data_IF_715783313999
#
_entry.id   IF_715783313999
#
_cell.length_a   1.000
_cell.length_b   1.000
_cell.length_c   1.000
_cell.angle_alpha   90.00
_cell.angle_beta   90.00
_cell.angle_gamma   90.00
#
_symmetry.space_group_name_H-M   'P 1'
#
loop_
_entity.id
_entity.type
_entity.pdbx_description
1 polymer ?
#
# COMPACT_ATOMS: atom_id res chain seq x y z
N UNK A 1 10.54 26.85 -12.63
CA UNK A 1 11.85 26.33 -12.43
C UNK A 1 11.72 24.95 -11.32
N UNK A 2 12.19 23.98 -11.38
CA UNK A 2 12.19 22.64 -10.39
C UNK A 2 13.08 23.38 -9.24
N UNK A 3 12.11 23.51 -7.95
CA UNK A 3 12.82 23.46 -6.82
C UNK A 3 13.38 22.52 -5.92
N UNK A 4 14.53 22.65 -5.75
CA UNK A 4 15.10 21.63 -4.89
C UNK A 4 14.40 21.47 -3.41
N UNK A 5 13.75 20.82 -3.05
CA UNK A 5 13.42 20.93 -1.51
C UNK A 5 14.55 19.89 -0.57
N UNK A 6 15.69 20.50 0.03
CA UNK A 6 16.39 19.96 0.97
C UNK A 6 15.05 19.20 2.27
N UNK A 7 15.28 18.03 2.84
CA UNK A 7 14.21 17.52 3.20
C UNK A 7 14.28 17.84 4.75
N UNK A 8 13.36 18.66 5.52
CA UNK A 8 13.21 18.74 6.61
C UNK A 8 11.32 18.03 6.68
N UNK A 9 11.38 17.60 5.52
CA UNK A 9 9.91 16.87 5.33
C UNK A 9 10.48 15.42 5.51
N UNK A 10 9.94 14.91 6.86
CA UNK A 10 9.76 13.16 6.85
C UNK A 10 9.25 12.83 5.98
N UNK A 11 9.68 12.01 4.46
CA UNK A 11 9.57 11.45 3.47
C UNK A 11 8.23 11.03 4.01
N UNK A 12 7.08 11.08 3.46
CA UNK A 12 5.43 10.82 4.21
C UNK A 12 5.36 9.60 3.19
N UNK A 13 5.49 8.26 3.85
CA UNK A 13 5.20 7.04 3.37
C UNK A 13 4.89 6.39 2.77
N UNK A 14 4.51 7.54 1.46
CA UNK A 14 3.76 7.05 0.39
C UNK A 14 4.70 6.11 -0.40
N UNK A 15 6.43 6.56 -1.09
CA UNK A 15 6.91 6.48 -1.97
C UNK A 15 7.82 4.98 -2.12
N UNK A 16 7.63 3.99 -1.04
CA UNK A 16 8.20 2.86 -1.14
C UNK A 16 7.24 1.33 -1.70
N UNK A 17 5.75 1.71 -1.15
CA UNK A 17 4.98 0.85 -1.27
C UNK A 17 4.45 0.31 -2.58
N UNK A 18 5.39 -0.04 -3.62
CA UNK A 18 5.01 -0.58 -5.03
C UNK A 18 6.00 -1.67 -5.61
N UNK A 19 5.23 -2.30 -6.31
CA UNK A 19 5.59 -3.83 -6.64
C UNK A 19 6.15 -3.81 -8.19
N UNK A 20 7.13 -3.85 -8.42
CA UNK A 20 7.89 -3.78 -9.55
C UNK A 20 7.54 -4.03 -10.63
N UNK A 21 7.33 -3.47 -11.83
CA UNK A 21 6.96 -4.05 -12.95
C UNK A 21 8.33 -4.42 -13.64
N UNK A 22 8.33 -6.14 -14.34
CA UNK A 22 9.52 -6.30 -14.95
C UNK A 22 10.07 -5.47 -16.20
N UNK A 23 11.06 -4.92 -16.01
CA UNK A 23 11.67 -4.44 -17.87
C UNK A 23 12.65 -5.86 -17.98
N UNK A 24 12.25 -6.51 -19.28
CA UNK A 24 12.94 -7.75 -19.88
C UNK A 24 14.07 -7.65 -20.22
N UNK A 25 15.13 -7.84 -19.28
CA UNK A 25 17.16 -7.78 -19.61
C UNK A 25 17.56 -8.68 -18.88
N UNK A 26 18.14 -9.27 -19.10
CA UNK A 26 19.14 -10.42 -18.73
C UNK A 26 18.98 -11.44 -17.14
N UNK A 27 19.08 -12.43 -17.25
CA UNK A 27 18.34 -13.72 -15.92
C UNK A 27 19.10 -14.07 -15.80
N UNK A 28 20.94 -13.73 -15.44
CA UNK A 28 21.58 -14.01 -13.79
C UNK A 28 22.26 -13.30 -13.01
N UNK A 29 22.16 -11.41 -13.43
CA UNK A 29 22.76 -10.59 -12.61
C UNK A 29 21.75 -10.08 -12.06
N UNK A 30 20.29 -10.45 -12.80
CA UNK A 30 19.44 -9.08 -11.67
C UNK A 30 19.26 -9.91 -10.32
N UNK A 31 19.27 -11.52 -10.03
CA UNK A 31 18.41 -12.50 -8.46
C UNK A 31 19.28 -11.50 -7.51
N UNK A 32 20.67 -10.79 -7.52
CA UNK A 32 21.79 -10.46 -6.85
C UNK A 32 21.37 -8.88 -6.44
N UNK A 33 21.06 -8.53 -7.60
CA UNK A 33 20.47 -6.73 -7.48
C UNK A 33 19.59 -6.42 -6.74
N UNK A 34 18.57 -7.27 -6.69
CA UNK A 34 17.14 -7.45 -6.12
C UNK A 34 16.81 -7.65 -4.65
N UNK A 35 17.60 -8.53 -4.04
CA UNK A 35 17.42 -8.86 -3.08
C UNK A 35 18.07 -7.53 -2.37
N UNK A 36 19.35 -6.54 -2.57
CA UNK A 36 19.12 -5.37 -2.16
C UNK A 36 18.49 -3.81 -2.19
N UNK A 37 17.51 -4.10 -3.08
CA UNK A 37 16.23 -3.54 -3.37
C UNK A 37 15.64 -3.23 -1.64
N UNK A 38 14.98 -4.46 -1.78
CA UNK A 38 14.24 -4.62 -0.52
C UNK A 38 14.73 -4.17 0.61
N UNK A 39 16.09 -4.63 0.65
CA UNK A 39 16.34 -4.54 2.43
C UNK A 39 16.60 -3.01 2.52
N UNK A 40 16.97 -1.83 1.48
CA UNK A 40 17.15 -0.98 0.95
C UNK A 40 15.72 -0.24 1.67
N UNK A 41 14.71 -0.85 1.13
CA UNK A 41 13.22 -0.46 1.02
C UNK A 41 13.15 -0.04 3.11
N UNK A 42 13.72 -1.01 3.10
CA UNK A 42 13.13 -0.80 5.05
C UNK A 42 14.20 0.17 5.99
N UNK A 43 15.38 0.43 5.39
CA UNK A 43 16.41 1.16 5.35
C UNK A 43 15.84 2.71 5.57
N UNK A 44 14.78 3.28 4.36
CA UNK A 44 14.16 4.20 4.17
C UNK A 44 12.70 4.44 4.58
N UNK A 45 12.51 3.48 5.08
CA UNK A 45 11.08 3.18 5.87
C UNK A 45 11.63 3.57 7.75
N UNK A 46 12.70 3.54 7.73
CA UNK A 46 12.46 3.76 9.37
C UNK A 46 11.81 4.73 9.95
N UNK A 47 11.47 6.02 8.91
CA UNK A 47 10.44 7.18 9.49
C UNK A 47 9.06 6.59 9.28
N UNK A 48 8.49 5.61 8.76
CA UNK A 48 7.04 5.13 8.20
C UNK A 48 6.30 4.67 9.57
N UNK A 49 5.67 5.20 9.95
CA UNK A 49 4.99 5.56 11.34
C UNK A 49 4.41 3.67 11.22
N UNK A 50 4.26 3.36 11.63
CA UNK A 50 3.73 1.48 11.30
C UNK A 50 2.96 1.18 12.28
N UNK A 51 3.69 1.62 13.74
CA UNK A 51 2.97 0.91 14.95
C UNK A 51 2.13 2.51 14.91
N UNK A 52 1.81 2.95 14.42
CA UNK A 52 0.48 4.47 14.63
C UNK A 52 -0.51 4.03 13.34
N UNK A 53 -0.09 3.28 12.27
CA UNK A 53 -1.09 3.26 11.55
C UNK A 53 -1.40 1.25 12.05
N UNK A 54 -1.19 0.75 12.47
CA UNK A 54 -1.39 -0.45 12.85
C UNK A 54 -2.44 -0.18 14.09
N UNK A 55 -2.35 1.07 15.19
CA UNK A 55 -3.10 1.22 16.11
C UNK A 55 -4.16 1.77 15.33
N UNK A 56 -4.06 2.56 14.27
CA UNK A 56 -5.34 3.41 13.63
C UNK A 56 -6.33 1.82 12.85
N UNK A 57 -5.66 1.92 12.29
CA UNK A 57 -6.63 0.47 11.40
C UNK A 57 -7.26 -0.59 12.33
N UNK A 58 -6.56 -1.03 13.47
CA UNK A 58 -6.69 -2.08 14.47
C UNK A 58 -8.22 -1.17 15.54
N UNK A 59 -7.89 0.19 15.24
CA UNK A 59 -9.42 1.26 16.17
C UNK A 59 -10.10 0.81 14.98
N UNK A 60 -10.08 0.79 13.79
CA UNK A 60 -10.96 1.09 12.59
C UNK A 60 -11.78 -0.13 12.65
N UNK A 61 -10.89 -1.54 12.47
CA UNK A 61 -11.77 -2.57 12.69
C UNK A 61 -12.17 -3.28 13.51
N UNK A 62 -12.22 -2.53 14.79
CA UNK A 62 -12.66 -2.98 16.03
C UNK A 62 -14.33 -2.43 16.18
N UNK A 63 -14.15 -0.56 15.77
CA UNK A 63 -15.28 -0.28 15.60
C UNK A 63 -16.41 -0.50 14.36
N UNK A 64 -15.95 -1.59 13.63
CA UNK A 64 -16.31 -2.25 12.60
C UNK A 64 -16.69 -3.87 13.26
N UNK A 65 -16.83 -3.87 14.06
CA UNK A 65 -17.08 -5.56 14.76
C UNK A 65 -16.06 -6.42 14.81
N UNK A 66 -14.85 -5.93 14.07
CA UNK A 66 -13.82 -7.32 13.58
C UNK A 66 -12.56 -6.80 14.84
N UNK A 67 -12.64 -7.92 15.69
CA UNK A 67 -11.93 -7.83 16.83
C UNK A 67 -10.89 -8.90 16.48
N UNK A 68 -11.11 -9.74 15.62
CA UNK A 68 -9.87 -10.97 15.55
C UNK A 68 -10.63 -11.72 14.32
N UNK A 69 -9.80 -12.27 14.17
CA UNK A 69 -9.96 -13.50 12.95
C UNK A 69 -9.79 -12.97 11.86
N UNK A 70 -9.59 -13.76 10.44
CA UNK A 70 -8.43 -13.85 9.28
C UNK A 70 -8.83 -12.30 8.55
N UNK A 71 -8.03 -12.09 8.52
CA UNK A 71 -7.67 -10.77 7.82
C UNK A 71 -6.68 -10.78 6.43
N UNK A 72 -7.01 -10.29 5.06
CA UNK A 72 -6.28 -10.17 4.01
C UNK A 72 -5.52 -8.75 3.97
N UNK A 73 -4.43 -8.80 4.13
CA UNK A 73 -3.52 -7.28 3.52
C UNK A 73 -3.20 -7.67 1.98
N UNK A 74 -3.76 -6.32 1.15
CA UNK A 74 -3.63 -6.22 -0.10
C UNK A 74 -2.38 -5.52 -0.38
N UNK A 75 -1.49 -5.91 -1.53
CA UNK A 75 -0.23 -4.72 -1.08
C UNK A 75 0.92 -5.13 -0.33
N UNK A 76 1.06 -6.15 0.57
CA UNK A 76 1.80 -6.30 1.80
C UNK A 76 3.40 -6.15 1.98
N UNK A 77 4.00 -5.29 0.54
CA UNK A 77 4.94 -5.36 -0.06
C UNK A 77 5.77 -6.34 0.85
N UNK A 78 7.09 -5.76 1.98
CA UNK A 78 7.86 -6.54 3.33
C UNK A 78 7.34 -7.03 4.45
N UNK A 79 6.01 -7.02 4.38
CA UNK A 79 4.95 -7.28 5.33
C UNK A 79 4.86 -6.75 7.30
N UNK A 80 5.98 -5.38 6.94
CA UNK A 80 5.49 -4.77 7.97
C UNK A 80 4.35 -4.87 8.76
N UNK A 81 3.41 -4.36 8.22
CA UNK A 81 2.05 -3.82 9.15
C UNK A 81 1.36 -5.35 9.24
N UNK A 82 1.85 -6.42 7.63
CA UNK A 82 1.12 -7.54 8.15
C UNK A 82 1.45 -7.76 9.24
N UNK A 83 2.88 -8.06 9.93
CA UNK A 83 3.58 -8.57 11.02
C UNK A 83 2.65 -7.80 12.20
N UNK A 84 2.53 -6.55 12.07
CA UNK A 84 2.26 -5.82 13.07
C UNK A 84 0.86 -6.30 13.79
N UNK A 85 -0.19 -6.86 12.60
CA UNK A 85 -1.77 -6.78 12.61
C UNK A 85 -1.60 -8.20 13.23
N UNK A 86 -0.82 -9.17 13.22
CA UNK A 86 -0.68 -10.81 13.53
C UNK A 86 -0.56 -10.72 14.82
N UNK A 87 0.82 -9.79 15.62
CA UNK A 87 1.12 -9.20 16.53
C UNK A 87 -0.10 -9.00 17.49
N UNK A 88 -1.12 -7.73 16.76
CA UNK A 88 -2.52 -7.14 17.17
C UNK A 88 -3.19 -8.51 17.64
N UNK A 89 -3.30 -9.63 16.65
CA UNK A 89 -4.03 -11.12 17.16
C UNK A 89 -5.34 -10.80 16.20
N UNK A 90 -4.95 -10.49 14.82
CA UNK A 90 -5.39 -11.21 13.60
C UNK A 90 -4.62 -12.24 13.07
N UNK A 91 -5.69 -13.45 12.57
CA UNK A 91 -4.75 -14.12 11.44
C UNK A 91 -4.41 -13.51 10.09
N UNK A 92 -3.25 -13.60 9.57
CA UNK A 92 -3.03 -12.75 8.81
C UNK A 92 -3.07 -13.56 7.20
N UNK A 93 -3.31 -13.15 5.83
CA UNK A 93 -2.97 -13.00 4.78
C UNK A 93 -2.28 -12.27 3.96
N UNK A 94 -1.01 -12.20 3.49
CA UNK A 94 -0.52 -10.92 3.36
C UNK A 94 -0.88 -11.08 1.43
N UNK A 95 -0.76 -10.72 0.33
CA UNK A 95 -0.81 -10.57 -1.16
C UNK A 95 -0.01 -9.55 -1.59
N UNK A 96 0.68 -10.00 -2.26
CA UNK A 96 1.60 -8.90 -3.31
C UNK A 96 1.76 -9.25 -4.48
N UNK A 97 2.25 -8.50 -5.38
CA UNK A 97 2.64 -8.85 -6.57
C UNK A 97 4.04 -8.84 -7.11
N UNK A 98 5.26 -8.60 -5.85
CA UNK A 98 6.39 -8.50 -6.35
C UNK A 98 7.29 -9.84 -4.90
N UNK A 99 7.95 -10.67 -6.01
CA UNK A 99 8.15 -12.21 -5.15
C UNK A 99 9.37 -11.31 -4.43
N UNK A 100 10.55 -10.33 -4.71
CA UNK A 100 11.38 -9.59 -3.93
C UNK A 100 11.16 -9.73 -2.57
N UNK A 101 9.81 -8.24 -2.42
CA UNK A 101 9.14 -7.94 -1.42
C UNK A 101 8.29 -8.80 -0.02
N UNK A 102 7.75 -10.04 -1.10
CA UNK A 102 7.45 -11.00 -0.35
C UNK A 102 8.18 -11.96 0.31
N UNK A 103 9.92 -12.51 -0.23
CA UNK A 103 11.01 -12.92 0.02
C UNK A 103 11.56 -12.06 1.87
N UNK A 104 11.06 -10.77 1.81
CA UNK A 104 11.69 -10.14 2.94
C UNK A 104 11.01 -10.53 3.83
N UNK A 105 9.19 -10.51 3.44
CA UNK A 105 8.15 -10.76 4.64
C UNK A 105 8.05 -12.08 5.19
N UNK A 106 8.35 -12.93 4.22
CA UNK A 106 9.02 -13.99 4.71
C UNK A 106 10.12 -14.53 5.63
N UNK A 107 11.38 -13.66 5.34
CA UNK A 107 12.25 -13.61 6.06
C UNK A 107 11.84 -12.86 7.46
N UNK A 108 11.07 -11.89 7.34
CA UNK A 108 10.69 -11.24 8.64
C UNK A 108 9.89 -12.37 9.80
N UNK A 109 8.88 -13.18 8.90
CA UNK A 109 8.42 -14.02 9.57
C UNK A 109 9.03 -15.25 10.25
N UNK A 110 9.83 -15.78 9.34
CA UNK A 110 11.15 -16.55 9.71
C UNK A 110 11.74 -16.32 10.80
N UNK A 111 11.93 -15.02 11.52
CA UNK A 111 12.87 -14.29 12.36
C UNK A 111 11.77 -14.16 13.80
N UNK A 112 10.29 -14.16 13.74
CA UNK A 112 9.58 -13.62 14.94
C UNK A 112 8.24 -14.64 14.92
N UNK A 113 8.83 -15.73 14.34
CA UNK A 113 8.03 -17.21 14.28
C UNK A 113 6.10 -17.18 14.09
N UNK A 114 5.72 -15.59 13.35
CA UNK A 114 4.17 -15.67 13.33
C UNK A 114 3.79 -16.88 12.07
N UNK A 115 2.84 -17.26 12.67
CA UNK A 115 2.24 -17.66 11.71
C UNK A 115 1.04 -16.86 10.21
N UNK A 116 2.01 -16.80 9.27
CA UNK A 116 1.24 -15.38 8.41
C UNK A 116 1.28 -16.43 6.98
N UNK A 117 0.67 -16.36 6.51
CA UNK A 117 0.70 -17.00 5.02
C UNK A 117 0.84 -15.97 4.03
N UNK A 118 2.31 -15.97 3.19
CA UNK A 118 2.27 -14.46 1.91
C UNK A 118 1.44 -15.52 0.93
N UNK A 119 1.59 -14.94 0.10
CA UNK A 119 0.98 -15.40 -1.91
C UNK A 119 1.42 -14.03 -2.25
N UNK A 120 1.91 -14.52 -3.32
CA UNK A 120 2.27 -13.81 -4.77
C UNK A 120 1.49 -13.31 -5.83
N UNK A 121 0.39 -12.78 -5.57
CA UNK A 121 -0.62 -12.26 -6.67
C UNK A 121 -0.74 -11.02 -6.74
N UNK A 122 -1.51 -10.67 -8.06
CA UNK A 122 -2.12 -9.07 -7.70
C UNK A 122 -3.40 -9.10 -7.57
N UNK A 123 -3.36 -7.99 -7.13
CA UNK A 123 -4.84 -7.44 -6.55
C UNK A 123 -6.15 -7.61 -7.52
N UNK A 124 -5.82 -7.41 -8.39
CA UNK A 124 -6.61 -7.14 -9.72
C UNK A 124 -7.27 -8.70 -10.02
N UNK A 125 -6.39 -9.98 -9.50
CA UNK A 125 -6.87 -11.54 -9.93
C UNK A 125 -6.62 -12.23 -8.72
N UNK A 126 -6.62 -11.31 -7.97
CA UNK A 126 -6.17 -12.61 -6.64
C UNK A 126 -6.92 -13.72 -6.24
N UNK A 127 -7.25 -14.81 -5.89
CA UNK A 127 -7.98 -16.11 -5.60
C UNK A 127 -7.45 -16.43 -3.80
N UNK A 128 -8.46 -16.84 -3.09
CA UNK A 128 -8.52 -17.32 -1.62
C UNK A 128 -9.40 -18.68 -2.28
N UNK A 129 -9.11 -19.56 -0.73
CA UNK A 129 -10.23 -20.93 -0.67
C UNK A 129 -11.31 -20.56 0.17
N UNK A 130 -11.15 -19.62 0.91
CA UNK A 130 -12.08 -19.18 1.74
C UNK A 130 -12.69 -17.71 1.65
N UNK A 131 -13.75 -17.24 2.35
CA UNK A 131 -13.00 -15.75 3.04
C UNK A 131 -12.99 -15.12 4.48
N UNK A 132 -12.71 -13.96 3.77
CA UNK A 132 -11.69 -12.84 5.42
C UNK A 132 -13.08 -12.05 6.14
N UNK A 133 -12.38 -11.93 7.51
CA UNK A 133 -13.25 -11.31 7.91
C UNK A 133 -13.48 -9.78 7.64
N UNK A 134 -12.17 -9.24 7.65
CA UNK A 134 -11.53 -8.19 6.35
C UNK A 134 -11.00 -8.23 5.65
N UNK A 135 -10.78 -6.80 5.11
CA UNK A 135 -9.45 -6.76 4.10
C UNK A 135 -9.00 -5.42 4.31
N UNK A 136 -7.65 -5.37 4.62
CA UNK A 136 -6.79 -3.93 4.65
C UNK A 136 -5.80 -3.75 3.18
N UNK A 137 -5.91 -2.62 3.04
CA UNK A 137 -4.78 -2.39 1.75
C UNK A 137 -4.29 -0.72 2.01
N UNK A 138 -2.83 -0.51 2.78
CA UNK A 138 -2.44 0.45 3.33
C UNK A 138 -1.00 0.92 2.97
N UNK A 139 -0.72 2.07 2.57
CA UNK A 139 0.47 2.81 2.40
C UNK A 139 -0.07 3.04 0.53
N UNK A 140 -0.74 3.83 0.33
CA UNK A 140 -1.20 4.24 -0.77
C UNK A 140 -1.29 3.08 -2.23
N UNK A 141 -1.45 1.73 -1.47
CA UNK A 141 -1.39 0.65 -2.49
C UNK A 141 -2.29 0.17 -3.92
N UNK A 142 -3.63 1.18 -3.17
CA UNK A 142 -4.99 0.95 -3.74
C UNK A 142 -4.40 2.48 -5.07
N UNK A 143 -3.59 3.44 -5.07
CA UNK A 143 -3.02 4.15 -5.97
C UNK A 143 -2.08 3.40 -7.11
N UNK A 144 -1.95 2.31 -6.99
CA UNK A 144 -1.11 2.24 -8.46
C UNK A 144 -1.88 1.03 -8.91
N UNK A 145 -3.17 1.21 -8.95
CA UNK A 145 -4.63 0.56 -9.72
C UNK A 145 -4.55 2.01 -10.60
N UNK A 146 -4.13 1.85 -12.00
CA UNK A 146 -4.04 2.85 -13.00
C UNK A 146 -5.57 3.07 -13.84
N UNK A 147 -5.91 2.24 -13.98
CA UNK A 147 -7.42 1.84 -14.66
C UNK A 147 -8.60 1.74 -13.78
N UNK A 148 -9.64 2.28 -14.08
CA UNK A 148 -10.82 2.56 -13.44
C UNK A 148 -11.80 1.02 -13.05
N UNK A 149 -11.51 0.75 -14.13
CA UNK A 149 -12.21 -0.88 -14.41
C UNK A 149 -11.16 -1.92 -13.17
N UNK A 150 -10.12 -1.42 -12.96
CA UNK A 150 -8.98 -2.02 -12.41
C UNK A 150 -9.84 -2.25 -10.60
N UNK A 151 -9.95 -0.51 -10.71
CA UNK A 151 -10.49 -0.50 -9.24
C UNK A 151 -11.63 -0.80 -8.69
N UNK A 152 -12.54 -1.21 -9.71
CA UNK A 152 -13.82 -1.97 -9.49
C UNK A 152 -13.99 -3.15 -9.64
N UNK A 153 -13.00 -3.92 -10.18
CA UNK A 153 -12.43 -5.49 -10.29
C UNK A 153 -12.07 -5.71 -8.97
N UNK A 154 -10.72 -5.12 -8.48
CA UNK A 154 -10.68 -5.43 -7.09
C UNK A 154 -11.65 -4.91 -6.38
N UNK A 155 -12.47 -4.19 -6.15
CA UNK A 155 -13.65 -4.24 -5.29
C UNK A 155 -14.03 -5.46 -5.25
N UNK A 156 -14.65 -5.90 -6.52
CA UNK A 156 -15.65 -6.94 -6.70
C UNK A 156 -14.88 -8.47 -6.08
N UNK A 157 -13.87 -8.35 -6.34
CA UNK A 157 -13.28 -9.47 -5.28
C UNK A 157 -12.48 -9.35 -3.89
N UNK A 158 -12.80 -7.98 -3.32
CA UNK A 158 -12.65 -8.04 -2.17
C UNK A 158 -14.09 -8.19 -1.68
N UNK A 159 -15.38 -7.89 -2.41
CA UNK A 159 -16.79 -8.08 -2.08
C UNK A 159 -16.76 -9.72 -2.05
N UNK A 160 -16.48 -10.62 -3.28
CA UNK A 160 -16.50 -11.98 -3.56
C UNK A 160 -15.75 -12.44 -1.97
N UNK A 161 -14.64 -12.33 -1.66
CA UNK A 161 -14.23 -12.59 -0.70
C UNK A 161 -14.39 -12.65 1.20
N UNK A 162 -14.76 -11.43 1.22
CA UNK A 162 -15.46 -10.74 2.53
C UNK A 162 -16.24 -11.67 2.77
N UNK A 163 -16.66 -12.11 4.47
CA UNK A 163 -17.63 -12.40 5.11
C UNK A 163 -18.56 -11.60 5.16
N UNK A 164 -19.95 -12.21 5.15
CA UNK A 164 -21.01 -11.44 5.38
C UNK A 164 -20.77 -10.22 6.20
N UNK A 165 -21.00 -9.57 6.15
CA UNK A 165 -21.11 -7.87 6.15
C UNK A 165 -19.41 -7.53 6.95
N UNK A 166 -18.81 -8.38 6.32
CA UNK A 166 -17.29 -7.71 6.21
C UNK A 166 -17.04 -6.69 5.95
N UNK A 167 -15.66 -6.06 6.28
CA UNK A 167 -15.17 -4.65 6.26
C UNK A 167 -13.60 -4.70 5.19
N UNK A 168 -13.79 -3.67 4.33
CA UNK A 168 -12.53 -3.31 3.63
C UNK A 168 -11.77 -2.10 3.89
N UNK A 169 -11.26 -1.49 4.59
CA UNK A 169 -10.53 -0.50 4.90
C UNK A 169 -9.04 -0.33 4.07
N UNK A 170 -9.04 0.64 3.44
CA UNK A 170 -7.95 0.96 2.25
C UNK A 170 -7.46 2.77 2.77
N UNK A 171 -5.99 3.05 2.45
CA UNK A 171 -5.99 4.44 2.38
C UNK A 171 -5.53 4.80 0.56
N UNK A 172 -5.79 6.26 0.47
CA UNK A 172 -5.44 6.45 -0.62
C UNK A 172 -4.56 8.22 -0.68
N UNK A 173 -3.90 8.13 -0.99
CA UNK A 173 -3.28 9.35 -1.52
C UNK A 173 -4.10 10.85 -2.24
N UNK A 174 -4.26 11.75 -1.57
CA UNK A 174 -5.46 12.50 -2.76
C UNK A 174 -4.90 13.14 -3.67
N UNK A 175 -5.75 13.65 -4.34
CA UNK A 175 -5.31 14.88 -5.65
C UNK A 175 -3.98 15.66 -4.78
N UNK A 176 -4.99 16.31 -4.26
CA UNK A 176 -4.03 17.38 -3.47
C UNK A 176 -2.66 17.39 -2.80
N UNK A 177 -2.62 16.05 -2.13
CA UNK A 177 -1.21 15.70 -2.21
C UNK A 177 -0.17 15.59 -3.51
N UNK A 178 -0.82 14.97 -4.73
CA UNK A 178 0.14 15.15 -5.57
C UNK A 178 0.10 16.27 -6.34
N UNK A 179 -1.13 17.47 -6.37
CA UNK A 179 -0.62 18.36 -6.77
C UNK A 179 -0.07 19.66 -6.70
N UNK A 180 -0.12 19.79 -4.90
CA UNK A 180 0.24 20.64 -3.96
C UNK A 180 1.42 20.28 -3.31
N UNK A 181 1.57 19.16 -2.82
CA UNK A 181 3.01 19.00 -2.37
C UNK A 181 3.71 18.48 -3.07
N UNK A 182 3.55 17.53 -3.85
CA UNK A 182 5.04 16.92 -4.17
C UNK A 182 4.45 17.58 -5.94
N UNK A 183 4.03 18.20 -6.53
CA UNK A 183 3.68 18.26 -7.69
C UNK A 183 5.06 18.03 -9.01
N UNK A 184 5.95 19.21 -9.27
CA UNK A 184 7.07 18.81 -10.51
C UNK A 184 8.10 19.28 -9.10
N UNK A 185 8.65 18.63 -7.56
CA UNK A 185 9.30 18.66 -6.85
C UNK A 185 10.61 17.53 -7.78
N UNK A 186 11.43 18.16 -7.21
CA UNK A 186 12.61 16.74 -6.77
C UNK A 186 12.80 16.71 -5.34
N UNK A 187 12.96 15.53 -4.65
CA UNK A 187 13.35 15.56 -3.05
C UNK A 187 14.71 14.44 -2.68
N UNK A 188 15.61 14.63 -1.82
CA UNK A 188 16.90 14.13 -1.83
C UNK A 188 17.10 14.03 -0.65
N UNK A 189 17.65 12.52 -0.03
CA UNK A 189 18.12 12.82 1.03
C UNK A 189 19.87 11.84 0.88
N UNK A 190 20.74 12.10 1.65
CA UNK A 190 21.22 11.50 1.68
C UNK A 190 22.49 11.17 3.37
N UNK A 191 22.34 9.81 3.23
CA UNK A 191 22.79 9.40 4.42
C UNK A 191 24.19 8.18 4.38
N UNK A 192 25.19 8.30 5.18
CA UNK A 192 26.34 7.93 5.30
C UNK A 192 26.16 6.46 4.21
N UNK A 193 25.05 5.21 4.58
CA UNK A 193 24.94 4.14 4.34
C UNK A 193 24.06 3.97 2.54
N UNK A 194 23.13 5.20 2.65
CA UNK A 194 22.36 5.57 1.54
C UNK A 194 22.03 6.55 0.89
N UNK A 195 21.29 6.84 -0.18
CA UNK A 195 21.05 8.40 -0.31
C UNK A 195 19.53 8.01 -1.41
N UNK A 196 18.95 8.88 -1.68
CA UNK A 196 18.40 8.73 -3.05
C UNK A 196 17.70 10.39 -3.13
N UNK A 197 17.70 9.92 -4.61
CA UNK A 197 16.54 11.08 -5.33
C UNK A 197 15.55 10.91 -5.76
N UNK A 198 14.46 11.25 -5.88
CA UNK A 198 13.06 11.18 -5.95
C UNK A 198 12.77 12.59 -7.11
N UNK A 199 12.55 12.22 -8.22
CA UNK A 199 12.11 13.44 -9.34
C UNK A 199 10.40 13.18 -9.56
N UNK A 200 9.88 13.82 -9.24
CA UNK A 200 8.31 13.49 -9.18
C UNK A 200 7.44 14.63 -10.02
N UNK A 201 6.57 14.37 -10.68
CA UNK A 201 6.07 15.07 -11.88
C UNK A 201 4.50 14.74 -11.83
N UNK A 202 3.10 15.25 -11.73
CA UNK A 202 1.70 15.24 -11.27
C UNK A 202 1.25 15.98 -13.03
N UNK A 203 0.68 15.13 -14.03
CA UNK A 203 -0.07 15.41 -14.55
C UNK A 203 -1.73 15.00 -13.83
N UNK A 204 -2.18 16.51 -14.07
CA UNK A 204 -3.15 17.02 -13.80
C UNK A 204 -4.47 16.47 -14.83
N UNK A 205 -4.29 16.19 -16.51
CA UNK A 205 -4.79 16.21 -17.10
C UNK A 205 -5.33 14.69 -17.12
N UNK A 206 -4.79 13.54 -16.55
CA UNK A 206 -4.72 12.18 -16.47
C UNK A 206 -5.00 11.51 -15.29
N UNK A 207 -4.91 12.45 -13.93
CA UNK A 207 -4.86 12.66 -12.64
C UNK A 207 -3.52 11.47 -12.44
N UNK A 208 -2.29 11.50 -13.08
CA UNK A 208 -1.12 10.21 -12.56
C UNK A 208 -0.21 11.11 -12.49
N UNK A 209 0.37 10.39 -11.11
CA UNK A 209 1.48 10.77 -10.86
C UNK A 209 2.56 9.81 -11.04
N UNK A 210 3.29 10.86 -11.77
CA UNK A 210 4.92 9.85 -12.16
C UNK A 210 5.75 10.20 -11.03
N UNK A 211 7.19 9.19 -10.30
CA UNK A 211 8.11 10.03 -10.23
C UNK A 211 9.25 9.20 -10.51
N UNK A 212 10.38 9.12 -10.14
CA UNK A 212 11.52 8.16 -10.79
C UNK A 212 12.28 8.64 -9.54
N UNK A 213 12.33 7.44 -8.93
CA UNK A 213 13.16 7.18 -7.65
C UNK A 213 14.77 6.70 -8.36
N UNK A 214 16.23 7.43 -7.53
CA UNK A 214 17.41 7.05 -7.85
C UNK A 214 17.96 6.74 -6.26
N UNK A 215 18.04 5.14 -6.61
CA UNK A 215 18.88 5.24 -5.22
C UNK A 215 20.40 5.09 -5.02
N UNK A 216 21.18 5.18 -4.12
CA UNK A 216 22.74 4.66 -4.23
C UNK A 216 23.14 4.41 -2.65
N UNK A 217 23.38 3.03 -2.97
CA UNK A 217 23.77 2.32 -1.77
C UNK A 217 25.09 1.87 -1.75
N UNK A 218 25.74 1.88 -0.22
CA UNK A 218 27.21 1.84 -0.16
C UNK A 218 27.25 0.33 -0.11
N UNK A 219 28.34 -0.02 -1.06
CA UNK A 219 29.10 -1.36 -0.89
C UNK A 219 30.20 -1.55 -0.32
N UNK A 220 30.65 -1.18 0.43
CA UNK A 220 32.45 -0.86 1.24
C UNK A 220 32.83 0.26 1.04
N UNK A 221 33.77 0.73 0.06
CA UNK A 221 34.24 2.30 -0.49
C UNK A 221 32.96 2.72 -1.85
N UNK A 222 32.54 2.06 -2.50
CA UNK A 222 31.39 2.07 -3.73
C UNK A 222 29.88 2.72 -3.75
N UNK A 223 29.35 2.74 -4.22
CA UNK A 223 28.07 3.13 -4.00
C UNK A 223 27.03 2.52 -5.56
N UNK A 224 26.50 1.67 -4.77
CA UNK A 224 25.18 0.36 -5.90
C UNK A 224 24.64 1.77 -6.25
N UNK A 225 23.79 1.97 -7.55
CA UNK A 225 22.60 2.69 -8.30
C UNK A 225 21.73 1.72 -8.46
N UNK A 226 20.38 2.01 -8.11
CA UNK A 226 18.89 1.69 -8.39
C UNK A 226 17.94 2.86 -8.96
N UNK A 227 17.51 2.57 -10.19
CA UNK A 227 16.88 3.35 -10.38
C UNK A 227 14.99 2.54 -10.90
N UNK A 228 14.16 3.44 -10.25
CA UNK A 228 12.64 2.94 -10.32
C UNK A 228 12.03 4.02 -11.22
N UNK A 229 10.90 3.60 -11.53
CA UNK A 229 9.86 4.35 -12.44
C UNK A 229 8.74 3.69 -11.58
N UNK A 230 7.58 5.00 -11.07
CA UNK A 230 6.65 4.68 -10.40
C UNK A 230 5.43 5.26 -11.72
N UNK A 231 4.05 5.22 -10.96
CA UNK A 231 2.85 5.20 -11.71
C UNK A 231 2.07 5.39 -10.59
N UNK A 232 1.50 6.52 -9.99
CA UNK A 232 -0.19 6.33 -9.22
C UNK A 232 -1.12 7.07 -9.91
N UNK A 233 -2.30 6.84 -9.27
CA UNK A 233 -3.34 7.61 -9.74
C UNK A 233 -4.58 8.02 -8.59
N UNK A 234 -4.56 9.32 -8.62
CA UNK A 234 -5.66 9.96 -8.11
C UNK A 234 -7.14 9.88 -8.19
N UNK A 235 -7.38 9.43 -7.55
CA UNK A 235 -8.97 8.81 -7.31
C UNK A 235 -9.96 9.42 -6.52
N UNK A 236 -10.52 10.57 -6.86
CA UNK A 236 -11.51 10.91 -6.52
C UNK A 236 -12.50 10.45 -5.57
N UNK A 237 -12.91 10.69 -4.27
CA UNK A 237 -13.51 10.29 -3.42
C UNK A 237 -14.97 10.54 -4.22
N UNK A 238 -15.67 10.03 -4.76
CA UNK A 238 -16.83 10.40 -5.92
C UNK A 238 -16.39 9.29 -6.57
N UNK A 239 -15.60 9.16 -7.54
CA UNK A 239 -15.16 7.86 -8.12
C UNK A 239 -15.07 6.56 -7.31
N UNK A 240 -14.51 6.68 -6.38
CA UNK A 240 -14.24 5.46 -5.27
C UNK A 240 -15.70 5.14 -5.05
N UNK A 241 -16.73 6.11 -4.34
CA UNK A 241 -18.15 5.70 -4.13
C UNK A 241 -18.72 5.30 -4.98
N UNK A 242 -18.31 5.74 -6.59
CA UNK A 242 -19.16 5.16 -8.14
C UNK A 242 -18.23 3.54 -8.15
N UNK A 243 -17.09 3.47 -8.17
CA UNK A 243 -16.56 2.23 -8.26
C UNK A 243 -17.29 1.59 -6.77
N UNK A 244 -17.17 1.31 -5.66
CA UNK A 244 -18.06 0.51 -4.72
C UNK A 244 -19.33 0.16 -4.92
N UNK A 245 -20.23 1.17 -5.51
CA UNK A 245 -22.00 1.11 -6.26
C UNK A 245 -21.70 -0.42 -7.72
N UNK A 246 -20.69 0.01 -8.27
CA UNK A 246 -20.52 -0.94 -9.35
C UNK A 246 -20.01 -2.30 -9.17
N UNK A 247 -18.85 -2.14 -8.08
CA UNK A 247 -18.83 -3.49 -7.72
C UNK A 247 -19.83 -4.39 -6.53
N UNK A 248 -21.32 -3.23 -6.32
CA UNK A 248 -21.56 -4.32 -5.17
C UNK A 248 -21.26 -4.19 -3.48
N UNK A 249 -20.35 -3.24 -3.35
CA UNK A 249 -19.75 -2.93 -2.19
C UNK A 249 -20.76 -1.49 -1.37
N UNK A 250 -21.06 -1.84 -0.35
CA UNK A 250 -21.26 -0.45 0.16
C UNK A 250 -20.60 0.69 1.09
N UNK A 251 -20.77 1.56 0.67
CA UNK A 251 -19.56 2.87 0.95
C UNK A 251 -19.75 2.96 2.43
N UNK A 252 -19.07 3.23 3.69
CA UNK A 252 -19.62 3.17 5.07
C UNK A 252 -18.91 4.69 5.38
N UNK A 253 -17.34 5.12 5.60
CA UNK A 253 -16.97 6.08 5.57
C UNK A 253 -15.67 6.33 4.99
N UNK A 254 -15.33 8.18 5.26
CA UNK A 254 -14.24 8.19 4.98
C UNK A 254 -13.64 8.95 5.63
N UNK A 255 -12.40 9.00 6.28
CA UNK A 255 -11.18 10.16 7.22
C UNK A 255 -10.57 11.00 6.61
N UNK A 256 -10.25 12.11 7.00
CA UNK A 256 -8.28 12.40 7.11
C UNK A 256 -7.84 11.69 7.82
N UNK A 257 -6.49 11.21 7.59
CA UNK A 257 -5.58 10.55 7.57
C UNK A 257 -5.31 10.09 8.88
N UNK A 258 -5.28 9.05 9.69
CA UNK A 258 -4.95 8.65 11.23
C UNK A 258 -5.67 9.38 12.37
N UNK A 259 -6.76 10.08 11.62
CA UNK A 259 -7.84 10.54 12.52
C UNK A 259 -9.48 10.04 12.42
N UNK A 260 -10.11 10.86 13.11
CA UNK A 260 -11.86 10.79 12.77
C UNK A 260 -12.59 11.59 11.96
N UNK A 261 -11.35 12.70 11.88
CA UNK A 261 -12.15 13.97 11.25
C UNK A 261 -12.58 13.77 10.19
N UNK A 262 -13.66 14.01 9.20
CA UNK A 262 -14.15 14.06 7.65
C UNK A 262 -12.92 14.45 6.44
N UNK A 263 -12.99 13.79 5.81
CA UNK A 263 -12.09 14.33 4.39
C UNK A 263 -12.47 15.74 4.19
N UNK A 264 -10.98 16.50 4.14
CA UNK A 264 -11.56 18.13 3.17
C UNK A 264 -10.48 18.02 2.12
N UNK A 265 -10.23 19.27 1.89
CA UNK A 265 -10.12 19.80 0.22
C UNK A 265 -8.57 19.46 -0.29
N UNK A 266 -7.72 19.46 1.24
CA UNK A 266 -6.23 20.03 2.19
C UNK A 266 -6.00 18.42 2.59
N UNK A 267 -7.07 17.80 2.58
CA UNK A 267 -6.83 16.25 3.40
C UNK A 267 -5.53 15.60 2.00
N UNK A 268 -4.32 14.74 2.66
CA UNK A 268 -3.15 14.78 2.12
C UNK A 268 -3.03 13.15 1.70
N UNK A 269 -4.23 12.71 2.29
CA UNK A 269 -4.34 10.98 2.81
C UNK A 269 -5.57 11.13 3.07
N UNK A 270 -6.56 9.91 2.92
CA UNK A 270 -7.95 9.52 3.43
C UNK A 270 -7.52 8.24 3.16
N UNK A 271 -8.46 7.55 4.48
CA UNK A 271 -8.78 6.54 4.89
C UNK A 271 -10.24 6.25 4.79
N UNK A 272 -10.69 4.75 3.97
CA UNK A 272 -12.06 4.80 3.84
C UNK A 272 -12.11 3.62 3.95
N UNK A 273 -13.74 3.39 4.27
CA UNK A 273 -14.05 1.99 5.18
C UNK A 273 -15.66 1.85 3.78
N UNK A 274 -15.31 0.45 3.16
CA UNK A 274 -16.39 0.19 2.80
C UNK A 274 -16.44 -1.27 3.34
N UNK A 275 -17.71 -2.08 3.43
CA UNK A 275 -18.64 -3.42 3.59
C UNK A 275 -19.01 -4.13 2.24
N UNK A 276 -19.22 -5.41 2.68
CA UNK A 276 -19.79 -6.35 2.00
C UNK A 276 -21.09 -6.56 2.10
N UNK A 277 -21.55 -6.30 1.01
CA UNK A 277 -23.13 -6.24 0.89
C UNK A 277 -23.38 -7.23 -0.34
N UNK A 278 -24.45 -8.11 -0.42
CA UNK A 278 -25.23 -9.27 -0.85
C UNK A 278 -24.93 -10.37 -0.55
N UNK A 279 -24.34 -10.78 0.55
CA UNK A 279 -24.49 -12.03 1.24
C UNK A 279 -25.50 -11.90 2.84
N UNK A 280 -26.03 -13.30 2.42
CA UNK A 280 -26.60 -13.46 3.53
C UNK A 280 -26.31 -13.68 4.35
N UNK A 281 -26.19 -13.56 5.91
CA UNK A 281 -25.59 -14.01 6.52
C UNK A 281 -26.01 -15.70 7.11
N UNK A 282 -25.63 -17.04 6.95
CA UNK A 282 -25.83 -18.46 7.65
C UNK A 282 -26.09 -18.56 9.08
N UNK A 283 -27.40 -18.74 9.49
CA UNK A 283 -27.62 -19.19 10.56
C UNK A 283 -26.94 -20.10 10.97
N UNK A 284 -26.24 -20.15 11.93
CA UNK A 284 -25.50 -20.83 12.65
C UNK A 284 -25.98 -21.90 13.52
N UNK A 285 -26.46 -23.20 12.56
CA UNK A 285 -27.48 -23.76 13.65
C UNK A 285 -26.36 -25.15 14.18
#
# INVERSE_FOLDING_TARGET
GRRLITASYSIDDSVMAAGMRRSAIGKDEDMEAYSSFAEVYDIFQDNVPYEEWCSYVTGLLREQGVENGLVLELGCGTGSLTGLLAEAGYDMIGIDNSGEMLQMAMDKRAVSGQDILYLLQDMREFELYGTVRAVVSICDSMNYIMEYQDLVQVFRLVNNYLDPRGVFIFDLNTEYKYRELLADNTFAEAREESSFIWDNFYDEGSGINEYDLTLFIREGELYRKYEETHFQRAYSLDEVKRAAREAGMEFVAAFDACTSNPVREDSERIYIIMREHGKTMRDEE
#
